data_IF_489864882265
#
_entry.id   IF_489864882265
#
_cell.length_a   1.000
_cell.length_b   1.000
_cell.length_c   1.000
_cell.angle_alpha   90.00
_cell.angle_beta   90.00
_cell.angle_gamma   90.00
#
_symmetry.space_group_name_H-M   'P 1'
#
loop_
_entity.id
_entity.type
_entity.pdbx_description
1 polymer ?
#
# COMPACT_ATOMS: atom_id res chain seq x y z
N UNK A 1 -9.63 -3.56 6.58
CA UNK A 1 -9.12 -2.49 7.44
C UNK A 1 -9.85 -1.19 7.43
N UNK A 2 -8.93 -0.60 6.38
CA UNK A 2 -9.17 0.80 5.80
C UNK A 2 -11.32 1.40 6.33
N UNK A 3 -11.85 0.17 5.14
CA UNK A 3 -13.45 0.63 5.52
C UNK A 3 -14.18 0.34 6.87
N UNK A 4 -12.89 -0.64 7.97
CA UNK A 4 -13.29 -0.90 9.25
C UNK A 4 -13.06 0.39 10.14
N UNK A 5 -11.81 0.72 10.11
CA UNK A 5 -11.35 1.73 10.39
C UNK A 5 -12.35 3.60 10.09
N UNK A 6 -12.71 3.04 8.88
CA UNK A 6 -13.42 4.29 8.31
C UNK A 6 -14.89 4.28 9.27
N UNK A 7 -15.81 2.94 9.35
CA UNK A 7 -17.18 2.99 9.79
C UNK A 7 -17.21 2.42 11.37
N UNK A 8 -15.92 2.64 11.64
CA UNK A 8 -16.02 2.45 13.39
C UNK A 8 -15.14 3.98 13.94
N UNK A 9 -15.25 5.13 12.92
CA UNK A 9 -14.78 6.57 13.32
C UNK A 9 -13.41 6.60 14.11
N UNK A 10 -12.45 6.07 13.58
CA UNK A 10 -11.11 6.28 14.11
C UNK A 10 -10.26 6.96 12.32
N UNK A 11 -10.43 8.06 12.78
CA UNK A 11 -9.97 9.03 11.52
C UNK A 11 -8.75 9.32 11.45
N UNK A 12 -7.94 9.44 12.67
CA UNK A 12 -6.33 9.18 12.93
C UNK A 12 -5.75 8.29 12.24
N UNK A 13 -6.34 7.25 13.01
CA UNK A 13 -5.47 5.99 12.75
C UNK A 13 -5.53 5.67 10.81
N UNK A 14 -6.99 5.87 10.51
CA UNK A 14 -7.66 6.01 9.20
C UNK A 14 -6.73 6.76 7.96
N UNK A 15 -5.93 7.99 8.42
CA UNK A 15 -4.80 9.00 8.16
C UNK A 15 -3.37 7.78 7.68
N UNK A 16 -3.35 7.99 9.00
CA UNK A 16 -1.98 6.86 9.34
C UNK A 16 -1.83 5.50 8.82
N UNK A 17 -2.74 5.01 8.11
CA UNK A 17 -2.79 3.85 7.84
C UNK A 17 -2.77 4.30 6.00
N UNK A 18 -3.33 5.00 5.82
CA UNK A 18 -3.46 5.62 4.20
C UNK A 18 -2.25 6.33 4.04
N UNK A 19 -1.69 7.06 5.05
CA UNK A 19 -0.73 7.81 4.44
C UNK A 19 0.82 6.55 4.38
N UNK A 20 0.86 5.78 5.00
CA UNK A 20 2.13 4.50 5.25
C UNK A 20 1.84 4.14 3.95
N UNK A 21 0.57 3.56 4.10
CA UNK A 21 0.21 2.17 2.69
C UNK A 21 0.75 2.78 1.47
N UNK A 22 0.11 4.08 0.95
CA UNK A 22 1.08 4.63 0.14
C UNK A 22 2.54 5.12 -0.10
N UNK A 23 2.67 5.70 1.00
CA UNK A 23 4.49 5.53 0.84
C UNK A 23 5.06 4.53 0.81
N UNK A 24 4.18 2.84 1.41
CA UNK A 24 5.15 1.89 0.94
C UNK A 24 4.77 1.25 -0.46
N UNK A 25 3.65 1.78 -0.84
CA UNK A 25 3.83 1.64 -2.65
C UNK A 25 4.59 2.44 -3.45
N UNK A 26 4.58 3.89 -2.94
CA UNK A 26 5.36 4.54 -3.84
C UNK A 26 6.66 4.65 -3.50
N UNK A 27 7.49 4.19 -2.67
CA UNK A 27 8.56 3.56 -2.54
C UNK A 27 9.07 2.34 -3.34
N UNK A 28 8.27 1.27 -3.33
CA UNK A 28 8.55 0.17 -3.87
C UNK A 28 8.42 0.31 -5.40
N UNK A 29 7.29 1.14 -5.85
CA UNK A 29 7.72 1.17 -7.45
C UNK A 29 8.44 2.22 -7.88
N UNK A 30 9.24 2.99 -6.82
CA UNK A 30 10.20 3.93 -7.63
C UNK A 30 11.22 2.64 -7.40
N UNK A 31 11.50 1.48 -6.65
CA UNK A 31 12.67 0.31 -6.20
C UNK A 31 12.55 -0.46 -7.59
N UNK A 32 11.31 -1.11 -7.72
CA UNK A 32 11.03 -2.36 -8.45
C UNK A 32 10.63 -2.01 -10.02
N UNK A 33 9.92 -0.74 -9.81
CA UNK A 33 8.30 -0.98 -10.87
C UNK A 33 7.53 -1.78 -10.91
N UNK A 34 7.48 -2.29 -9.51
CA UNK A 34 6.13 -3.38 -9.40
C UNK A 34 5.17 -3.34 -8.61
N UNK A 35 4.33 -3.31 -8.37
CA UNK A 35 3.24 -3.93 -7.64
C UNK A 35 3.07 -5.18 -7.07
N UNK A 36 3.68 -5.33 -5.76
CA UNK A 36 3.74 -6.26 -5.21
C UNK A 36 2.48 -7.31 -4.27
N UNK A 37 2.17 -8.51 -3.95
CA UNK A 37 1.53 -8.89 -3.33
C UNK A 37 1.51 -8.79 -1.79
N UNK A 38 2.88 -9.03 -1.22
CA UNK A 38 2.94 -8.84 -0.31
C UNK A 38 4.00 -7.81 0.06
N UNK A 39 4.27 -7.17 0.88
CA UNK A 39 5.56 -5.83 1.20
C UNK A 39 5.78 -6.62 2.78
N UNK A 40 7.79 -6.13 2.98
CA UNK A 40 7.78 -6.61 4.27
C UNK A 40 7.41 -5.42 5.43
N UNK A 41 7.62 -6.20 6.58
CA UNK A 41 6.86 -5.54 7.68
C UNK A 41 7.47 -4.07 8.14
N UNK A 42 9.11 -3.96 7.80
CA UNK A 42 10.11 -3.16 8.12
C UNK A 42 9.60 -1.92 6.74
N UNK A 43 8.49 -2.27 6.07
CA UNK A 43 8.56 -0.89 5.03
C UNK A 43 9.48 -0.48 3.98
N UNK A 44 10.37 -1.49 4.10
CA UNK A 44 11.42 -1.21 2.56
C UNK A 44 10.87 -1.81 0.98
N UNK A 45 9.46 -2.67 1.71
CA UNK A 45 9.05 -3.55 0.45
C UNK A 45 9.51 -5.18 0.17
N UNK A 46 9.93 -4.94 -0.96
CA UNK A 46 10.45 -6.20 -1.24
C UNK A 46 12.20 -6.43 -0.97
N UNK A 47 12.71 -7.03 -0.26
CA UNK A 47 14.24 -7.58 -0.06
C UNK A 47 15.18 -8.08 -0.96
N UNK A 48 16.08 -8.01 -1.21
CA UNK A 48 17.18 -7.94 -1.98
C UNK A 48 17.21 -9.85 -1.47
N UNK A 49 16.86 -10.58 -2.61
CA UNK A 49 17.04 -11.97 -2.15
C UNK A 49 15.63 -12.54 -2.38
N UNK A 50 14.27 -12.10 -2.30
CA UNK A 50 13.25 -12.46 -2.13
C UNK A 50 12.68 -12.77 -3.60
N UNK A 51 12.17 -14.10 -3.70
CA UNK A 51 12.15 -14.66 -5.60
C UNK A 51 11.14 -13.45 -6.37
N UNK A 52 11.48 -13.15 -7.46
CA UNK A 52 10.90 -12.72 -8.13
C UNK A 52 10.11 -13.93 -9.08
N UNK A 53 8.41 -13.66 -8.81
CA UNK A 53 7.39 -13.89 -10.00
C UNK A 53 7.17 -12.72 -10.83
N UNK A 54 8.03 -13.10 -12.37
CA UNK A 54 8.15 -12.47 -13.09
C UNK A 54 6.65 -12.43 -13.72
N UNK A 55 5.57 -13.11 -13.39
CA UNK A 55 4.07 -13.01 -14.14
C UNK A 55 3.55 -12.12 -13.80
N UNK A 56 3.60 -11.13 -12.48
CA UNK A 56 2.83 -10.47 -12.24
C UNK A 56 2.95 -9.06 -11.39
N UNK A 57 3.87 -8.36 -12.43
CA UNK A 57 4.71 -6.81 -11.72
C UNK A 57 3.31 -6.07 -11.22
N UNK A 58 2.22 -6.09 -11.57
CA UNK A 58 1.20 -5.66 -11.16
C UNK A 58 0.18 -6.22 -10.03
N UNK A 59 0.07 -6.64 -8.99
CA UNK A 59 -1.15 -6.95 -8.25
C UNK A 59 -1.92 -6.46 -7.56
N UNK A 60 -3.23 -6.29 -8.15
CA UNK A 60 -4.17 -5.95 -7.94
C UNK A 60 -4.38 -5.10 -6.99
N UNK A 61 -4.52 -6.50 -5.57
CA UNK A 61 -4.45 -5.69 -4.18
C UNK A 61 -3.42 -5.16 -3.32
N UNK A 62 -2.14 -5.09 -4.18
CA UNK A 62 -1.23 -4.32 -3.73
C UNK A 62 -1.29 -2.71 -4.13
N UNK A 63 -1.93 -2.74 -4.81
CA UNK A 63 -2.73 -1.56 -5.61
C UNK A 63 -3.99 -0.63 -4.94
N UNK A 64 -4.13 -1.45 -3.84
CA UNK A 64 -5.34 -0.75 -3.13
C UNK A 64 -4.45 0.25 -2.05
N UNK A 65 -3.37 -0.47 -1.74
CA UNK A 65 -2.49 0.74 -0.87
C UNK A 65 -2.34 2.08 -1.61
N UNK A 66 -2.33 2.24 -2.88
CA UNK A 66 -2.42 3.55 -2.97
C UNK A 66 -4.19 4.18 -3.65
N UNK A 67 -4.95 3.58 -3.79
CA UNK A 67 -6.54 3.32 -4.03
C UNK A 67 -6.81 4.16 -2.54
N UNK A 68 -6.84 3.28 -1.29
CA UNK A 68 -7.16 3.90 -0.32
C UNK A 68 -6.58 5.29 0.03
N UNK A 69 -5.37 5.84 -0.38
CA UNK A 69 -4.92 7.66 -0.19
C UNK A 69 -5.78 7.99 -1.54
N UNK A 70 -6.16 7.83 -2.47
CA UNK A 70 -6.77 8.68 -3.32
C UNK A 70 -8.47 8.50 -2.45
N UNK A 71 -8.92 7.71 -2.40
CA UNK A 71 -10.42 7.49 -1.39
C UNK A 71 -10.41 8.99 -0.68
N UNK A 72 -9.16 8.76 0.44
CA UNK A 72 -9.32 9.64 1.71
C UNK A 72 -9.11 11.18 1.67
N UNK A 73 -8.57 10.97 0.28
CA UNK A 73 -8.25 12.74 -0.01
C UNK A 73 -9.22 13.58 -1.25
N UNK A 74 -10.04 12.31 -1.35
CA UNK A 74 -11.15 12.97 -2.50
C UNK A 74 -12.41 13.05 -1.57
N UNK A 75 -12.75 12.48 0.05
CA UNK A 75 -13.21 12.84 0.99
C UNK A 75 -13.51 14.33 0.96
N UNK A 76 -15.06 14.93 0.71
CA UNK A 76 -14.92 16.19 0.32
C UNK A 76 -15.27 16.83 2.00
#
# INVERSE_FOLDING_TARGET
MYKGLTQYNFPGVTKELVEKSNALLVINWRASKSVNENYHASGVGRLPGEAQNTSDNFYHWGALLGYMYLLENNKK
#
